data_IF_953021491589
#
_entry.id   IF_953021491589
#
_cell.length_a   1.000
_cell.length_b   1.000
_cell.length_c   1.000
_cell.angle_alpha   90.00
_cell.angle_beta   90.00
_cell.angle_gamma   90.00
#
_symmetry.space_group_name_H-M   'P 1'
#
loop_
_entity.id
_entity.type
_entity.pdbx_description
1 polymer ?
#
# COMPACT_ATOMS: atom_id res chain seq x y z
N UNK A 1 65.94 -8.33 6.50
CA UNK A 1 64.41 -8.16 6.11
C UNK A 1 64.77 -6.68 5.22
N UNK A 2 64.48 -7.22 4.02
CA UNK A 2 64.83 -6.09 2.94
C UNK A 2 63.50 -5.36 2.81
N UNK A 3 63.20 -4.32 2.50
CA UNK A 3 62.54 -3.33 2.55
C UNK A 3 61.61 -3.38 0.73
N UNK A 4 60.18 -3.98 1.19
CA UNK A 4 59.70 -3.82 -0.27
C UNK A 4 59.15 -2.57 -0.98
N UNK A 5 59.88 -2.04 -1.79
CA UNK A 5 59.41 -0.82 -2.73
C UNK A 5 58.23 -0.97 -3.26
N UNK A 6 57.56 -0.08 -3.17
CA UNK A 6 55.90 0.35 -3.68
C UNK A 6 56.32 1.38 -5.07
N UNK A 7 55.65 1.13 -6.19
CA UNK A 7 55.49 2.22 -7.33
C UNK A 7 54.14 2.82 -7.14
N UNK A 8 54.52 4.60 -7.46
CA UNK A 8 52.98 4.91 -7.59
C UNK A 8 52.28 4.96 -9.23
N UNK A 9 51.27 4.94 -9.26
CA UNK A 9 50.40 5.00 -10.28
C UNK A 9 50.41 6.59 -10.89
N UNK A 10 50.65 6.19 -12.88
CA UNK A 10 50.41 7.18 -13.49
C UNK A 10 49.45 8.34 -13.54
N UNK A 11 49.96 9.80 -13.86
CA UNK A 11 49.05 10.47 -13.88
C UNK A 11 48.60 10.61 -15.40
N UNK A 12 47.53 10.44 -16.04
CA UNK A 12 47.30 10.92 -17.27
C UNK A 12 45.64 11.91 -17.24
N UNK A 13 46.69 12.82 -17.90
CA UNK A 13 45.21 14.04 -18.14
C UNK A 13 44.03 14.01 -18.82
N UNK A 14 42.99 14.08 -18.84
CA UNK A 14 42.04 14.33 -19.58
C UNK A 14 41.78 16.06 -19.92
N UNK A 15 42.33 16.33 -21.08
CA UNK A 15 41.43 17.44 -21.50
C UNK A 15 40.46 18.03 -21.69
N UNK A 16 39.25 18.30 -21.32
CA UNK A 16 38.09 18.42 -22.14
C UNK A 16 38.15 20.09 -22.83
N UNK A 17 38.18 19.70 -24.10
CA UNK A 17 38.16 20.79 -25.15
C UNK A 17 36.51 21.52 -25.31
N UNK A 18 37.04 22.80 -25.45
CA UNK A 18 35.83 23.70 -25.13
C UNK A 18 35.97 24.14 -26.57
N UNK A 19 34.85 23.81 -27.66
CA UNK A 19 34.71 24.61 -29.16
C UNK A 19 34.06 26.36 -29.12
N UNK A 20 34.74 26.88 -29.52
CA UNK A 20 34.44 28.05 -29.90
C UNK A 20 33.07 28.52 -30.85
N UNK A 21 32.26 29.29 -30.52
CA UNK A 21 31.11 29.82 -31.50
C UNK A 21 31.48 30.16 -33.02
N UNK A 22 31.24 29.91 -34.06
CA UNK A 22 31.80 30.00 -35.65
C UNK A 22 30.53 30.13 -36.21
N UNK A 23 29.93 31.81 -36.52
CA UNK A 23 28.72 31.87 -37.99
C UNK A 23 29.71 31.73 -39.18
N UNK A 24 28.64 31.52 -39.69
CA UNK A 24 28.82 32.01 -40.89
C UNK A 24 27.54 32.68 -41.76
N UNK A 25 27.37 34.03 -42.53
CA UNK A 25 26.10 34.47 -42.86
C UNK A 25 26.06 33.25 -44.58
N UNK A 26 24.71 33.47 -44.74
CA UNK A 26 24.32 33.39 -45.81
C UNK A 26 22.79 34.70 -46.05
N UNK A 27 22.89 35.17 -47.61
CA UNK A 27 22.60 36.05 -47.72
C UNK A 27 20.76 35.91 -48.28
N UNK A 28 20.02 37.35 -48.25
CA UNK A 28 18.80 36.76 -49.08
C UNK A 28 18.56 36.50 -50.12
N UNK A 29 17.43 36.40 -50.60
CA UNK A 29 16.43 36.13 -51.69
C UNK A 29 15.09 36.14 -51.72
N UNK A 30 14.78 37.18 -52.00
CA UNK A 30 13.57 37.59 -52.00
C UNK A 30 12.94 37.15 -53.79
N UNK A 31 11.98 36.20 -54.04
CA UNK A 31 10.94 36.12 -54.89
C UNK A 31 9.85 35.52 -54.52
N UNK A 32 8.96 35.55 -55.03
CA UNK A 32 7.44 35.11 -55.83
C UNK A 32 6.71 33.78 -54.84
N UNK A 33 5.48 34.68 -54.42
CA UNK A 33 4.19 34.25 -54.98
C UNK A 33 3.65 32.63 -54.21
N UNK A 34 2.42 32.94 -53.50
CA UNK A 34 1.22 32.43 -53.41
C UNK A 34 0.51 32.88 -52.43
N UNK A 35 -0.22 33.66 -52.82
CA UNK A 35 -1.41 34.05 -51.86
C UNK A 35 -2.26 32.65 -51.65
N UNK A 36 -3.07 32.12 -50.17
CA UNK A 36 -4.16 31.48 -50.06
C UNK A 36 -4.86 32.80 -49.21
N UNK A 37 -5.79 33.35 -49.83
CA UNK A 37 -7.09 33.60 -49.24
C UNK A 37 -7.31 33.14 -48.22
N UNK A 38 -7.54 33.57 -47.04
CA UNK A 38 -7.70 33.26 -45.02
C UNK A 38 -9.17 34.52 -45.01
N UNK A 39 -10.13 34.17 -45.44
CA UNK A 39 -11.50 34.63 -45.70
C UNK A 39 -11.80 34.21 -43.83
N UNK A 40 -11.48 35.52 -43.01
CA UNK A 40 -11.70 35.59 -41.39
C UNK A 40 -13.25 35.02 -41.71
N UNK A 41 -13.98 34.28 -40.77
CA UNK A 41 -15.48 34.03 -40.94
C UNK A 41 -15.75 35.17 -39.39
N UNK A 42 -16.67 36.13 -40.28
CA UNK A 42 -17.39 37.09 -39.41
C UNK A 42 -17.37 36.72 -37.34
N UNK A 43 -17.55 36.98 -36.57
CA UNK A 43 -17.70 36.38 -35.40
C UNK A 43 -19.04 36.16 -35.12
N UNK A 44 -20.04 35.30 -35.09
CA UNK A 44 -21.25 34.79 -35.03
C UNK A 44 -21.61 35.47 -33.52
N UNK A 45 -22.85 36.10 -32.84
CA UNK A 45 -23.38 36.98 -32.37
C UNK A 45 -23.23 36.02 -30.85
N UNK A 46 -22.84 36.60 -30.18
CA UNK A 46 -22.76 35.59 -28.51
C UNK A 46 -23.64 35.96 -28.22
N UNK A 47 -24.84 34.43 -27.65
CA UNK A 47 -26.11 34.51 -27.55
C UNK A 47 -26.04 35.17 -26.05
N UNK A 48 -27.40 36.50 -26.13
CA UNK A 48 -27.68 37.05 -25.17
C UNK A 48 -27.89 36.27 -23.80
N UNK A 49 -27.50 36.38 -22.78
CA UNK A 49 -27.47 35.72 -21.46
C UNK A 49 -29.13 35.08 -21.23
N UNK A 50 -29.25 34.16 -20.93
CA UNK A 50 -30.57 33.51 -20.26
C UNK A 50 -30.94 34.04 -18.86
N UNK A 51 -32.19 34.41 -18.62
CA UNK A 51 -32.80 35.68 -17.70
C UNK A 51 -32.30 34.11 -16.75
N UNK A 52 -31.56 34.65 -15.75
CA UNK A 52 -31.56 34.15 -14.62
C UNK A 52 -32.94 33.57 -13.41
N UNK A 53 -33.00 32.17 -13.47
CA UNK A 53 -33.74 31.64 -13.05
C UNK A 53 -34.21 32.58 -11.57
N UNK A 54 -35.11 32.56 -11.30
CA UNK A 54 -36.00 33.30 -10.28
C UNK A 54 -35.28 32.56 -9.01
N UNK A 55 -35.20 33.37 -7.70
CA UNK A 55 -34.84 32.01 -6.48
C UNK A 55 -35.83 31.43 -6.03
N UNK A 56 -36.04 30.12 -6.40
CA UNK A 56 -37.00 29.22 -5.38
C UNK A 56 -37.01 29.61 -4.13
N UNK A 57 -38.13 30.42 -3.55
CA UNK A 57 -38.14 30.44 -2.16
C UNK A 57 -37.87 29.55 -1.25
N UNK A 58 -37.06 30.25 -0.36
CA UNK A 58 -36.24 29.44 0.62
C UNK A 58 -37.26 28.87 1.58
N UNK A 59 -36.78 27.85 1.72
CA UNK A 59 -38.15 26.77 2.40
C UNK A 59 -37.70 27.22 3.93
N UNK A 60 -39.00 27.39 4.27
CA UNK A 60 -39.03 27.53 5.96
C UNK A 60 -38.54 26.84 7.05
N UNK A 61 -37.80 27.74 7.68
CA UNK A 61 -37.18 26.65 8.93
C UNK A 61 -38.14 25.78 9.26
N UNK A 62 -37.90 24.27 9.32
CA UNK A 62 -38.03 23.38 10.04
C UNK A 62 -37.88 23.51 11.71
N UNK A 63 -38.75 23.59 12.21
CA UNK A 63 -39.21 23.72 13.70
C UNK A 63 -38.03 23.17 14.09
N UNK A 64 -37.03 23.78 15.33
CA UNK A 64 -36.23 23.61 15.65
C UNK A 64 -36.15 22.28 16.48
N UNK A 65 -35.81 20.90 17.03
CA UNK A 65 -36.28 19.98 17.61
C UNK A 65 -36.11 20.15 18.89
N UNK A 66 -37.10 20.03 19.79
CA UNK A 66 -37.16 20.20 21.09
C UNK A 66 -35.73 19.22 21.78
N UNK A 67 -35.42 20.31 22.90
CA UNK A 67 -33.94 19.54 23.57
C UNK A 67 -34.76 18.37 23.94
N UNK A 68 -33.92 17.07 23.13
CA UNK A 68 -34.09 15.58 24.16
C UNK A 68 -33.32 15.78 25.44
N UNK A 69 -34.53 15.49 25.95
CA UNK A 69 -33.28 15.47 27.39
C UNK A 69 -32.68 14.72 27.89
N UNK A 70 -31.80 15.45 28.30
CA UNK A 70 -30.09 15.33 29.11
C UNK A 70 -29.81 14.22 29.44
N UNK A 71 -29.55 12.77 29.23
CA UNK A 71 -29.31 11.79 29.97
C UNK A 71 -28.49 12.33 31.35
N UNK A 72 -29.26 12.30 32.28
CA UNK A 72 -29.06 12.02 33.42
C UNK A 72 -28.10 11.14 33.36
N UNK A 73 -26.93 11.05 34.28
CA UNK A 73 -25.58 10.33 34.32
C UNK A 73 -25.91 9.37 35.32
N UNK A 74 -26.25 8.30 34.81
CA UNK A 74 -27.03 6.80 35.02
C UNK A 74 -25.02 6.94 36.02
N UNK A 75 -24.50 7.10 36.50
CA UNK A 75 -23.32 6.29 37.42
C UNK A 75 -23.72 4.91 37.78
N UNK A 76 -22.89 3.74 36.94
CA UNK A 76 -22.84 2.39 37.07
C UNK A 76 -24.10 1.66 36.65
N UNK A 77 -24.13 0.55 35.53
CA UNK A 77 -23.60 -0.47 35.82
C UNK A 77 -22.99 -1.25 34.85
N UNK A 78 -22.20 -2.01 35.03
CA UNK A 78 -21.65 -2.81 33.42
C UNK A 78 -22.62 -3.44 32.78
N UNK A 79 -23.15 -3.31 31.97
CA UNK A 79 -23.81 -4.40 30.94
C UNK A 79 -23.11 -4.34 29.41
N UNK A 80 -22.59 -5.75 29.75
CA UNK A 80 -21.98 -5.68 28.47
C UNK A 80 -22.99 -6.04 27.41
N UNK A 81 -23.23 -5.20 26.21
CA UNK A 81 -23.28 -5.53 25.06
C UNK A 81 -22.62 -6.37 24.38
N UNK A 82 -22.43 -7.69 24.06
CA UNK A 82 -21.31 -8.86 23.42
C UNK A 82 -20.74 -7.38 22.16
N UNK A 83 -19.87 -6.80 22.03
CA UNK A 83 -19.36 -6.42 21.52
C UNK A 83 -18.68 -7.50 19.95
N UNK A 84 -19.09 -7.22 18.59
CA UNK A 84 -18.56 -8.21 18.13
C UNK A 84 -17.41 -9.04 18.17
N UNK A 85 -16.76 -10.70 18.43
CA UNK A 85 -16.00 -11.21 19.01
C UNK A 85 -14.94 -10.22 18.66
N UNK A 86 -14.21 -9.60 19.44
CA UNK A 86 -12.61 -9.34 19.08
C UNK A 86 -11.78 -10.65 18.98
N UNK A 87 -10.78 -10.56 17.77
CA UNK A 87 -10.36 -11.45 17.83
C UNK A 87 -9.40 -11.91 19.37
N UNK A 88 -9.23 -13.29 19.59
CA UNK A 88 -9.57 -13.69 21.21
C UNK A 88 -8.38 -13.30 21.94
N UNK A 89 -7.58 -12.35 21.29
CA UNK A 89 -6.07 -12.41 21.93
C UNK A 89 -5.99 -10.37 21.71
N UNK A 90 -7.05 -9.65 21.59
CA UNK A 90 -7.37 -8.41 21.60
C UNK A 90 -7.82 -8.06 22.85
N UNK A 91 -7.23 -7.27 23.74
CA UNK A 91 -7.48 -6.57 25.49
C UNK A 91 -7.29 -5.15 24.80
N UNK A 92 -8.50 -4.31 25.55
CA UNK A 92 -8.66 -2.94 25.47
C UNK A 92 -9.22 -2.65 23.59
N UNK A 93 -9.09 -3.44 22.59
CA UNK A 93 -9.51 -3.26 21.42
C UNK A 93 -8.47 -3.13 20.78
N UNK A 94 -7.52 -3.75 21.35
CA UNK A 94 -6.09 -3.75 21.07
C UNK A 94 -5.13 -4.97 20.93
N UNK A 95 -3.96 -5.45 20.03
CA UNK A 95 -3.43 -6.86 20.29
C UNK A 95 -2.38 -6.78 21.52
N UNK A 96 -2.40 -7.84 22.38
CA UNK A 96 -1.10 -8.01 23.55
C UNK A 96 -0.31 -7.13 23.34
N UNK A 97 0.52 -7.19 22.36
CA UNK A 97 1.37 -6.89 21.90
C UNK A 97 1.39 -5.24 21.87
N UNK A 98 0.47 -4.64 21.50
CA UNK A 98 0.37 -3.18 20.96
C UNK A 98 -0.18 -2.74 22.33
N UNK A 99 0.15 -3.16 23.69
CA UNK A 99 -0.39 -2.28 24.91
C UNK A 99 0.15 -1.45 25.38
N UNK A 100 1.44 -1.44 24.67
CA UNK A 100 2.49 -0.54 25.37
C UNK A 100 3.09 0.30 24.16
N UNK A 101 4.40 0.71 23.93
CA UNK A 101 5.37 0.48 22.71
C UNK A 101 5.31 0.00 21.96
N UNK A 102 5.40 -0.68 20.61
CA UNK A 102 6.15 -1.38 19.96
C UNK A 102 6.89 -1.20 18.79
N UNK A 103 7.56 -1.96 18.18
CA UNK A 103 8.59 -1.90 17.22
C UNK A 103 7.61 -2.53 16.07
N UNK A 104 7.58 -1.98 14.77
CA UNK A 104 7.29 -2.70 13.73
C UNK A 104 8.03 -2.52 12.28
N UNK A 105 7.97 -3.42 11.39
CA UNK A 105 8.74 -3.18 10.12
C UNK A 105 7.78 -2.62 9.30
N UNK A 106 8.60 -1.44 8.31
CA UNK A 106 7.89 -1.62 7.24
C UNK A 106 8.26 -1.95 6.13
N UNK A 107 7.37 -2.65 5.28
CA UNK A 107 7.97 -3.44 3.73
C UNK A 107 6.87 -2.80 2.67
N UNK A 108 7.30 -3.04 1.56
CA UNK A 108 6.57 -2.59 0.01
C UNK A 108 6.13 -3.98 -0.42
N UNK A 109 4.84 -3.97 -1.31
CA UNK A 109 4.22 -4.98 -1.85
C UNK A 109 3.67 -4.62 -3.07
N UNK A 110 4.16 -4.60 -4.12
CA UNK A 110 3.46 -3.95 -5.39
C UNK A 110 3.36 -2.31 -5.20
N UNK A 111 4.20 -1.38 -4.62
CA UNK A 111 3.96 -0.34 -4.12
C UNK A 111 3.12 0.11 -2.98
N UNK A 112 2.38 -0.82 -2.53
CA UNK A 112 1.67 -0.53 -1.25
C UNK A 112 2.58 -0.65 -0.33
N UNK A 113 2.42 0.39 0.98
CA UNK A 113 3.10 0.19 2.01
C UNK A 113 2.42 -0.38 3.11
N UNK A 114 3.12 -1.50 3.74
CA UNK A 114 2.42 -2.28 4.79
C UNK A 114 3.51 -1.99 6.47
N UNK A 115 2.74 -2.02 7.25
CA UNK A 115 3.39 -2.44 8.21
C UNK A 115 3.06 -3.80 9.28
N UNK A 116 4.33 -4.65 10.17
CA UNK A 116 4.25 -5.47 10.51
C UNK A 116 4.51 -5.92 11.95
N UNK A 117 4.39 -6.13 13.15
CA UNK A 117 5.36 -5.87 14.64
C UNK A 117 6.14 -6.82 14.41
N UNK A 118 7.31 -6.63 15.04
CA UNK A 118 8.52 -7.47 14.99
C UNK A 118 8.49 -8.43 15.99
N UNK A 119 7.68 -8.01 16.96
CA UNK A 119 7.89 -9.00 17.69
C UNK A 119 6.94 -10.17 17.43
N UNK A 120 5.98 -9.96 16.39
CA UNK A 120 6.08 -11.62 15.77
C UNK A 120 6.32 -12.10 14.62
N UNK A 121 7.60 -11.65 14.38
CA UNK A 121 7.94 -11.91 13.37
C UNK A 121 9.25 -13.10 13.41
N UNK A 122 9.44 -14.32 12.55
CA UNK A 122 10.60 -15.34 12.67
C UNK A 122 11.79 -15.24 11.74
N UNK A 123 11.86 -13.62 11.31
CA UNK A 123 13.03 -13.65 10.63
C UNK A 123 12.37 -13.39 9.11
N UNK A 124 13.44 -12.76 8.36
CA UNK A 124 13.49 -11.94 6.66
C UNK A 124 14.28 -12.97 5.53
N UNK A 125 13.68 -13.81 5.17
CA UNK A 125 14.54 -14.84 4.09
C UNK A 125 14.38 -13.68 2.47
N UNK A 126 16.17 -13.36 1.95
CA UNK A 126 16.52 -13.29 1.06
C UNK A 126 15.77 -13.99 -0.44
N UNK A 127 15.26 -13.52 -1.20
CA UNK A 127 14.77 -14.72 -2.42
C UNK A 127 16.04 -14.75 -3.14
N UNK A 128 16.80 -15.53 -3.29
CA UNK A 128 17.88 -15.94 -4.28
C UNK A 128 17.93 -16.69 -5.18
N UNK A 129 17.04 -17.50 -5.27
CA UNK A 129 16.71 -18.86 -5.92
C UNK A 129 15.22 -18.91 -6.19
N UNK A 130 14.55 -19.06 -7.21
CA UNK A 130 13.27 -19.61 -7.75
C UNK A 130 12.12 -20.42 -6.59
N UNK A 131 11.28 -20.07 -6.23
CA UNK A 131 10.71 -21.18 -5.18
C UNK A 131 10.36 -22.26 -5.95
N UNK A 132 10.09 -23.63 -5.09
CA UNK A 132 9.79 -25.12 -5.67
C UNK A 132 8.11 -24.49 -6.00
N UNK A 133 8.13 -24.79 -7.03
CA UNK A 133 6.20 -24.47 -7.39
C UNK A 133 5.95 -25.88 -6.71
N UNK A 134 4.49 -25.94 -6.12
CA UNK A 134 3.55 -27.27 -5.76
C UNK A 134 2.39 -27.11 -6.40
N UNK A 135 2.31 -27.89 -7.00
CA UNK A 135 0.72 -28.59 -8.13
C UNK A 135 -0.25 -28.72 -7.00
N UNK A 136 -1.45 -27.94 -7.10
CA UNK A 136 -2.78 -28.36 -6.36
C UNK A 136 -3.48 -27.29 -5.09
N UNK A 137 -1.99 -26.39 -5.35
CA UNK A 137 -2.17 -25.53 -3.89
C UNK A 137 -3.12 -24.18 -5.02
N UNK A 138 -3.25 -23.15 -3.89
CA UNK A 138 -4.39 -21.93 -4.47
C UNK A 138 -3.05 -20.61 -5.32
N UNK A 139 -4.07 -19.76 -5.69
CA UNK A 139 -3.42 -19.02 -6.47
C UNK A 139 -2.61 -18.18 -6.15
N UNK A 140 -2.76 -17.78 -4.37
CA UNK A 140 -2.27 -16.78 -3.63
C UNK A 140 -0.44 -17.50 -3.09
N UNK A 141 -0.81 -19.40 -3.39
CA UNK A 141 0.84 -19.51 -2.78
C UNK A 141 1.74 -19.19 -4.11
N UNK A 142 2.91 -18.35 -3.93
CA UNK A 142 3.73 -18.37 -4.81
C UNK A 142 5.01 -19.75 -4.87
N UNK A 143 4.85 -20.61 -3.50
CA UNK A 143 5.86 -22.02 -3.98
C UNK A 143 6.27 -21.95 -2.65
N UNK A 144 7.60 -22.83 -2.58
CA UNK A 144 8.28 -23.24 -1.46
C UNK A 144 9.58 -23.03 -1.11
N UNK A 145 9.84 -22.18 -0.58
CA UNK A 145 11.57 -21.93 -0.15
C UNK A 145 12.20 -22.89 1.12
N UNK A 146 13.48 -23.19 1.01
CA UNK A 146 13.95 -24.05 1.80
C UNK A 146 15.15 -22.95 2.10
N UNK A 147 15.36 -22.46 3.67
CA UNK A 147 16.04 -21.79 4.31
C UNK A 147 16.24 -22.17 5.55
N UNK A 148 17.65 -22.57 6.36
CA UNK A 148 18.19 -22.82 7.06
C UNK A 148 18.21 -24.00 8.09
N UNK A 149 17.39 -25.09 6.85
CA UNK A 149 17.03 -26.43 6.56
C UNK A 149 15.52 -26.57 6.72
N UNK A 150 14.50 -25.55 7.37
CA UNK A 150 13.40 -25.13 7.04
C UNK A 150 12.65 -24.87 6.01
N UNK A 151 11.23 -25.62 5.68
CA UNK A 151 10.68 -25.18 4.36
C UNK A 151 9.78 -23.75 5.10
N UNK A 152 9.85 -22.68 3.37
CA UNK A 152 8.85 -21.65 3.76
C UNK A 152 8.18 -21.63 2.62
N UNK A 153 6.81 -21.89 2.92
CA UNK A 153 5.40 -21.62 1.94
C UNK A 153 5.44 -20.13 2.00
N UNK A 154 5.40 -19.89 0.91
CA UNK A 154 5.75 -18.11 0.41
C UNK A 154 3.90 -18.06 0.13
N UNK A 155 3.16 -17.27 0.52
CA UNK A 155 2.33 -16.14 0.02
C UNK A 155 2.43 -15.13 -0.58
N UNK A 156 1.94 -15.03 -1.60
CA UNK A 156 1.60 -13.75 -2.79
C UNK A 156 0.69 -12.84 -2.19
N UNK A 157 1.29 -11.96 -1.39
CA UNK A 157 1.23 -11.06 -0.13
C UNK A 157 0.12 -9.75 -0.89
N UNK A 158 0.31 -9.64 -2.13
CA UNK A 158 -0.73 -8.78 -2.90
C UNK A 158 -1.58 -8.92 -3.18
N UNK A 159 -1.91 -10.31 -3.27
CA UNK A 159 -3.84 -11.29 -4.02
C UNK A 159 -3.89 -11.22 -2.28
N UNK A 160 -3.64 -10.93 -1.35
CA UNK A 160 -4.36 -10.94 0.27
C UNK A 160 -4.81 -9.16 0.46
N UNK A 161 -3.82 -8.64 -0.36
CA UNK A 161 -3.88 -7.07 0.38
C UNK A 161 -4.13 -5.72 -0.96
N UNK A 162 -4.17 -6.29 -2.10
CA UNK A 162 -4.33 -5.58 -2.92
C UNK A 162 -5.60 -6.46 -3.67
N UNK A 163 -6.09 -4.68 -4.18
CA UNK A 163 -7.31 -4.99 -5.21
C UNK A 163 -6.67 -6.26 -6.68
N UNK A 164 -7.73 -7.11 -6.93
CA UNK A 164 -7.70 -8.05 -7.89
C UNK A 164 -6.53 -6.81 -9.27
N UNK A 165 -7.03 -6.01 -9.57
CA UNK A 165 -6.43 -5.47 -10.69
C UNK A 165 -4.94 -4.58 -10.52
N UNK A 166 -4.62 -4.76 -8.85
CA UNK A 166 -3.12 -4.16 -9.17
C UNK A 166 -2.36 -5.37 -8.64
N UNK A 167 -3.17 -6.68 -8.59
CA UNK A 167 -2.02 -7.57 -7.73
C UNK A 167 -1.36 -7.82 -8.86
N UNK A 168 -1.99 -8.01 -10.44
CA UNK A 168 -1.47 -8.30 -11.47
C UNK A 168 -0.22 -7.83 -11.74
N UNK A 169 0.23 -7.02 -11.47
CA UNK A 169 1.97 -6.75 -11.34
C UNK A 169 2.94 -7.94 -11.53
N UNK A 170 4.08 -7.90 -12.44
CA UNK A 170 4.52 -8.94 -13.03
C UNK A 170 5.70 -8.65 -11.91
N UNK A 171 6.32 -7.77 -10.88
CA UNK A 171 7.37 -7.17 -10.50
C UNK A 171 7.64 -8.80 -9.28
N UNK A 172 8.71 -9.39 -9.39
CA UNK A 172 9.48 -10.32 -8.79
C UNK A 172 9.38 -10.19 -6.97
N UNK A 173 8.94 -10.91 -6.40
CA UNK A 173 9.52 -10.39 -4.90
C UNK A 173 10.43 -10.97 -4.57
N UNK A 174 11.41 -9.76 -3.48
CA UNK A 174 12.89 -10.23 -3.52
C UNK A 174 12.87 -10.71 -2.03
N UNK A 175 11.65 -10.60 -0.93
CA UNK A 175 11.98 -11.16 0.20
C UNK A 175 10.79 -11.70 0.81
N UNK A 176 11.16 -12.69 1.83
CA UNK A 176 9.33 -13.57 2.50
C UNK A 176 9.85 -12.82 3.82
N UNK A 177 9.34 -12.40 4.50
CA UNK A 177 8.95 -12.11 6.01
C UNK A 177 8.21 -13.38 6.74
N UNK A 178 8.87 -14.25 7.39
CA UNK A 178 7.97 -15.17 8.05
C UNK A 178 7.29 -14.94 9.35
N UNK A 179 6.35 -15.27 9.66
CA UNK A 179 5.11 -15.27 10.71
C UNK A 179 5.72 -16.29 11.49
N UNK A 180 5.77 -15.67 12.92
CA UNK A 180 6.48 -16.21 14.41
C UNK A 180 7.36 -17.45 13.86
N UNK A 181 7.32 -18.46 14.50
CA UNK A 181 7.22 -19.55 14.22
C UNK A 181 6.74 -20.76 13.33
N UNK A 182 5.86 -20.81 12.35
CA UNK A 182 5.37 -20.87 11.33
C UNK A 182 6.50 -21.31 10.96
N UNK A 183 5.18 -22.03 9.28
CA UNK A 183 6.24 -22.47 7.57
C UNK A 183 6.01 -21.22 7.17
N UNK A 184 5.05 -20.37 7.02
CA UNK A 184 4.36 -19.50 6.25
C UNK A 184 5.14 -17.84 6.34
N UNK A 185 5.45 -17.45 5.22
CA UNK A 185 6.43 -16.61 4.56
C UNK A 185 5.44 -15.25 3.70
N UNK A 186 5.60 -14.08 4.12
CA UNK A 186 4.57 -13.39 3.36
C UNK A 186 5.68 -12.17 2.50
N UNK A 187 5.30 -12.73 0.75
CA UNK A 187 6.23 -12.37 0.10
C UNK A 187 5.98 -10.64 -0.51
N UNK A 188 7.11 -9.77 0.04
CA UNK A 188 7.37 -8.77 -0.51
C UNK A 188 8.48 -8.29 -1.37
N UNK A 189 8.39 -7.14 -1.88
CA UNK A 189 9.61 -6.21 -3.04
C UNK A 189 10.49 -5.79 -2.36
N UNK A 190 10.25 -5.23 -1.32
CA UNK A 190 11.14 -4.13 -0.42
C UNK A 190 11.26 -4.14 1.12
N UNK A 191 11.97 -4.82 1.72
CA UNK A 191 12.06 -4.08 3.18
C UNK A 191 12.51 -3.11 3.26
N UNK A 192 12.14 -2.04 3.87
CA UNK A 192 11.95 -0.47 4.12
C UNK A 192 12.81 -0.86 5.62
N UNK A 193 12.39 0.21 6.61
CA UNK A 193 12.80 0.69 8.24
C UNK A 193 12.12 -0.26 8.80
N UNK A 194 12.60 0.16 10.24
CA UNK A 194 12.09 -0.20 11.64
C UNK A 194 11.75 1.10 12.32
N UNK A 195 10.39 1.11 12.60
CA UNK A 195 9.93 2.43 13.04
C UNK A 195 9.22 2.31 14.51
N UNK A 196 9.36 2.65 15.79
CA UNK A 196 9.05 2.84 17.11
C UNK A 196 7.45 3.48 17.35
N UNK A 197 6.03 2.76 17.45
CA UNK A 197 5.19 3.40 17.32
C UNK A 197 4.69 2.82 18.71
N UNK A 198 3.59 4.29 19.59
CA UNK A 198 3.00 4.44 20.34
C UNK A 198 1.38 4.13 19.97
N UNK A 199 0.87 3.52 20.69
CA UNK A 199 -0.47 2.83 20.54
C UNK A 199 -1.41 3.94 19.71
N UNK A 200 -1.49 5.22 20.53
CA UNK A 200 -2.05 6.09 19.43
C UNK A 200 -1.60 6.34 17.88
N UNK A 201 -0.62 6.20 18.02
CA UNK A 201 -0.14 6.56 16.41
C UNK A 201 -1.29 5.60 15.55
N UNK A 202 -2.03 4.32 16.06
CA UNK A 202 -2.21 3.90 15.36
C UNK A 202 -3.59 3.87 15.62
N UNK A 203 -4.74 3.99 14.16
CA UNK A 203 -6.11 4.16 14.75
C UNK A 203 -6.58 2.54 14.42
N UNK A 204 -6.81 1.97 15.62
CA UNK A 204 -7.17 0.11 15.55
C UNK A 204 -8.88 0.33 15.51
N UNK A 205 -9.13 -0.69 14.17
CA UNK A 205 -9.91 -0.89 14.26
C UNK A 205 -10.65 -1.92 15.45
N UNK A 206 -12.20 -1.19 15.53
CA UNK A 206 -12.87 -1.84 16.49
C UNK A 206 -14.27 -2.70 16.20
N UNK A 207 -14.37 -2.79 14.50
CA UNK A 207 -15.31 -3.91 13.82
C UNK A 207 -14.38 -4.71 12.83
N UNK A 208 -13.96 -6.05 12.87
CA UNK A 208 -14.12 -7.09 11.52
C UNK A 208 -14.67 -6.81 10.59
N UNK A 209 -13.96 -6.28 9.49
CA UNK A 209 -15.05 -6.35 8.62
C UNK A 209 -14.20 -6.86 7.05
N UNK A 210 -14.30 -6.53 5.91
CA UNK A 210 -14.02 -7.38 5.11
C UNK A 210 -12.19 -7.89 4.97
N UNK A 211 -11.54 -7.49 5.74
CA UNK A 211 -10.13 -7.71 5.74
C UNK A 211 -9.83 -7.69 7.39
N UNK A 212 -10.03 -9.15 7.64
CA UNK A 212 -9.82 -9.39 8.92
C UNK A 212 -8.37 -9.92 9.71
N UNK A 213 -7.57 -9.70 8.61
CA UNK A 213 -5.97 -9.05 8.86
C UNK A 213 -5.49 -7.83 9.20
N UNK A 214 -6.24 -7.19 8.96
CA UNK A 214 -6.00 -5.72 8.99
C UNK A 214 -6.27 -5.30 10.59
N UNK A 215 -5.27 -4.68 11.73
CA UNK A 215 -5.21 -4.29 13.20
C UNK A 215 -5.67 -3.21 12.82
N UNK A 216 -4.94 -2.47 11.86
CA UNK A 216 -5.03 -0.87 11.90
C UNK A 216 -4.28 0.03 11.15
N UNK A 217 -4.56 1.34 10.97
CA UNK A 217 -3.67 2.48 10.17
C UNK A 217 -2.77 3.27 10.74
N UNK A 218 -1.34 3.00 10.68
CA UNK A 218 -0.68 3.62 10.71
C UNK A 218 -0.57 5.30 10.48
N UNK A 219 -0.78 6.04 11.50
CA UNK A 219 -1.36 7.82 11.31
C UNK A 219 -0.41 8.17 10.60
N UNK A 220 1.12 7.91 10.61
CA UNK A 220 2.71 9.16 10.41
C UNK A 220 2.92 8.48 9.24
N UNK A 221 3.04 7.32 9.07
CA UNK A 221 3.73 6.61 7.52
C UNK A 221 2.15 6.36 7.18
N UNK A 222 0.73 6.76 7.08
CA UNK A 222 -0.22 5.89 6.25
C UNK A 222 -0.26 4.55 5.53
N UNK A 223 0.00 4.27 6.56
CA UNK A 223 0.30 2.78 5.79
C UNK A 223 -0.80 1.65 6.77
N UNK A 224 -0.96 0.44 6.04
CA UNK A 224 -1.87 -0.79 6.92
C UNK A 224 -1.01 -1.38 8.14
N UNK A 225 -1.40 -1.19 8.90
CA UNK A 225 -0.65 -2.40 9.99
C UNK A 225 -1.24 -3.41 10.09
N UNK A 226 -0.74 -5.12 9.87
CA UNK A 226 -0.77 -6.23 9.94
C UNK A 226 -1.23 -6.76 11.62
N UNK A 227 -2.39 -7.66 11.48
CA UNK A 227 -2.64 -8.48 12.32
C UNK A 227 -2.01 -9.82 12.15
N UNK A 228 -0.78 -10.06 12.89
CA UNK A 228 -0.06 -11.18 12.40
C UNK A 228 -0.52 -12.60 12.74
N UNK A 229 -1.40 -12.65 13.74
CA UNK A 229 -1.49 -13.59 14.53
C UNK A 229 -3.15 -13.57 13.43
N UNK A 230 -3.64 -13.03 13.12
CA UNK A 230 -5.02 -13.12 12.11
C UNK A 230 -4.87 -13.69 11.02
N UNK A 231 -3.91 -12.87 10.33
CA UNK A 231 -3.56 -13.12 9.28
C UNK A 231 -2.93 -14.50 8.72
N UNK A 232 -2.16 -15.31 9.86
CA UNK A 232 -1.63 -17.01 9.89
C UNK A 232 -2.88 -17.87 9.92
N UNK A 233 -3.99 -17.24 10.81
CA UNK A 233 -4.92 -18.15 10.94
C UNK A 233 -6.38 -18.15 9.57
N UNK A 234 -6.17 -17.26 8.53
CA UNK A 234 -6.43 -17.12 7.37
C UNK A 234 -5.74 -17.70 6.58
N UNK A 235 -4.56 -17.78 6.50
CA UNK A 235 -3.33 -19.00 6.14
C UNK A 235 -4.27 -20.48 6.52
N UNK A 236 -3.94 -21.11 7.00
CA UNK A 236 -3.83 -22.14 7.75
C UNK A 236 -5.58 -22.84 7.67
N UNK A 237 -6.86 -21.55 7.51
CA UNK A 237 -8.00 -21.91 7.21
C UNK A 237 -8.35 -22.04 5.67
N UNK A 238 -7.40 -21.19 5.08
CA UNK A 238 -7.21 -20.92 3.37
C UNK A 238 -6.61 -21.78 2.67
N UNK A 239 -6.03 -22.40 3.37
CA UNK A 239 -5.80 -24.16 3.34
C UNK A 239 -7.12 -25.14 2.30
N UNK A 240 -8.04 -24.88 2.32
CA UNK A 240 -9.40 -25.59 2.04
C UNK A 240 -10.24 -24.77 1.52
N UNK A 241 -10.48 -23.87 1.67
CA UNK A 241 -11.74 -23.48 0.77
C UNK A 241 -11.59 -22.06 0.63
N UNK A 242 -11.04 -21.39 0.95
CA UNK A 242 -11.24 -20.04 1.47
C UNK A 242 -10.18 -18.85 0.51
N UNK A 243 -11.08 -18.49 -0.75
CA UNK A 243 -10.29 -17.42 -1.75
C UNK A 243 -9.78 -16.75 -0.73
N UNK A 244 -8.30 -15.51 -1.07
CA UNK A 244 -8.10 -14.42 -0.53
C UNK A 244 -9.11 -13.49 -0.74
N UNK A 245 -9.61 -12.22 0.44
CA UNK A 245 -9.79 -11.53 0.76
C UNK A 245 -10.70 -10.69 -0.80
N UNK A 246 -10.30 -10.86 -1.15
CA UNK A 246 -11.03 -9.62 -2.60
C UNK A 246 -11.26 -10.97 -3.57
N UNK A 247 -11.52 -12.26 -3.62
CA UNK A 247 -11.78 -12.95 -4.83
C UNK A 247 -13.25 -13.43 -4.86
N UNK A 248 -13.78 -13.22 -3.82
CA UNK A 248 -15.32 -13.30 -3.65
C UNK A 248 -16.31 -12.63 -4.10
N UNK A 249 -15.32 -11.11 -4.37
CA UNK A 249 -16.16 -10.28 -5.08
C UNK A 249 -16.85 -10.46 -6.76
N UNK A 250 -15.96 -11.21 -7.24
CA UNK A 250 -16.11 -11.58 -8.91
C UNK A 250 -17.48 -12.95 -8.64
N UNK A 251 -17.65 -13.66 -7.59
CA UNK A 251 -18.73 -14.46 -7.72
C UNK A 251 -20.06 -13.95 -7.87
N UNK A 252 -20.30 -12.48 -7.62
CA UNK A 252 -21.41 -12.03 -7.36
C UNK A 252 -21.74 -10.66 -8.41
N UNK A 253 -20.90 -10.59 -9.52
CA UNK A 253 -21.20 -9.73 -10.41
C UNK A 253 -21.78 -10.36 -12.08
N UNK A 254 -22.63 -11.32 -11.88
CA UNK A 254 -22.84 -11.66 -13.01
C UNK A 254 -24.56 -12.28 -12.74
N UNK A 255 -25.83 -11.24 -12.62
CA UNK A 255 -26.87 -11.61 -12.99
C UNK A 255 -27.74 -10.24 -12.95
#
# INVERSE_FOLDING_TARGET
MPELSVPEPDSEQFEIAVPEPTTPDVEVDLNEEVAPDITEPEPEPEPEPEPEPEPEPEPEPEPEPEPEPEPELVVQHQDQTPAPPAPPQWKNGRPLWAQERFECLLFKVKGLTLAVPLVELGGIIRVEKEPTPLFGQPDWFSGMLRSNGMNVCMVDTAQWVLPPHLAQQKDPYQFVIRIHDSHWGLCCNQVAEAISLGPEQVRWRTQLGRRPWLAGTVIDHMCALIDVSAFARLLEEGHGDMAPANLSVLENIED
#
